data_IF_896454748183
#
_entry.id   IF_896454748183
#
_cell.length_a   1.000
_cell.length_b   1.000
_cell.length_c   1.000
_cell.angle_alpha   90.00
_cell.angle_beta   90.00
_cell.angle_gamma   90.00
#
_symmetry.space_group_name_H-M   'P 1'
#
loop_
_entity.id
_entity.type
_entity.pdbx_description
1 polymer ?
#
# COMPACT_ATOMS: atom_id res chain seq x y z
N UNK A 1 -11.30 -4.12 16.86
CA UNK A 1 -11.70 -2.74 16.15
C UNK A 1 -10.80 -1.64 16.66
N UNK A 2 -10.70 -0.98 18.25
CA UNK A 2 -10.57 0.39 18.67
C UNK A 2 -8.31 0.50 18.14
N UNK A 3 -8.19 -0.74 18.32
CA UNK A 3 -6.93 -0.71 17.89
C UNK A 3 -6.62 -0.48 16.20
N UNK A 4 -7.12 -1.24 15.39
CA UNK A 4 -7.48 -0.11 14.13
C UNK A 4 -7.93 1.04 13.79
N UNK A 5 -8.90 1.55 14.36
CA UNK A 5 -9.19 2.89 14.44
C UNK A 5 -8.17 3.69 15.12
N UNK A 6 -6.97 3.27 16.20
CA UNK A 6 -6.19 3.97 16.45
C UNK A 6 -4.70 4.02 15.63
N UNK A 7 -4.73 2.72 15.00
CA UNK A 7 -3.55 3.04 13.90
C UNK A 7 -3.63 3.40 12.54
N UNK A 8 -5.14 3.60 12.45
CA UNK A 8 -5.57 4.18 11.28
C UNK A 8 -5.92 6.02 11.04
N UNK A 9 -5.69 6.00 12.69
CA UNK A 9 -5.44 7.40 13.15
C UNK A 9 -4.47 7.78 12.96
N UNK A 10 -3.33 7.65 13.56
CA UNK A 10 -2.01 7.53 13.86
C UNK A 10 -1.66 7.37 12.16
N UNK A 11 -1.52 6.59 11.66
CA UNK A 11 -1.13 6.68 9.98
C UNK A 11 -1.52 7.92 9.31
N UNK A 12 -2.95 8.69 9.31
CA UNK A 12 -3.49 9.53 8.47
C UNK A 12 -2.61 10.93 8.23
N UNK A 13 -1.65 11.56 9.71
CA UNK A 13 -1.45 12.41 9.31
C UNK A 13 0.26 12.41 8.98
N UNK A 14 1.03 10.95 9.32
CA UNK A 14 2.10 10.65 8.22
C UNK A 14 2.14 10.64 6.54
N UNK A 15 0.89 9.75 6.44
CA UNK A 15 0.29 9.21 5.53
C UNK A 15 -0.26 10.71 4.11
N UNK A 16 -0.06 11.15 5.19
CA UNK A 16 -0.62 12.60 4.06
C UNK A 16 0.08 13.98 4.12
N UNK A 17 1.60 13.73 4.56
CA UNK A 17 2.85 14.16 4.31
C UNK A 17 3.72 14.49 2.64
N UNK A 18 3.06 13.36 2.51
CA UNK A 18 3.42 13.23 0.66
C UNK A 18 2.69 14.34 -0.08
N UNK A 19 3.44 15.35 -0.66
CA UNK A 19 2.88 16.53 -1.43
C UNK A 19 2.22 15.39 -2.45
N UNK A 20 0.95 15.54 -2.89
CA UNK A 20 0.32 15.26 -4.40
C UNK A 20 1.14 15.74 -5.35
N UNK A 21 2.26 14.76 -5.92
CA UNK A 21 2.92 15.08 -7.26
C UNK A 21 1.91 15.04 -8.03
N UNK A 22 0.60 15.94 -8.37
CA UNK A 22 0.14 15.73 -9.57
C UNK A 22 1.51 15.53 -10.57
N UNK A 23 0.83 14.24 -11.49
CA UNK A 23 2.04 14.35 -12.51
C UNK A 23 1.65 15.20 -13.66
N UNK A 24 2.85 15.95 -14.30
CA UNK A 24 3.02 16.85 -15.22
C UNK A 24 2.28 16.12 -16.20
N UNK A 25 0.75 16.80 -16.70
CA UNK A 25 0.44 16.47 -18.16
C UNK A 25 1.52 17.48 -18.98
N UNK A 26 0.93 16.80 -20.20
CA UNK A 26 1.96 17.49 -21.61
C UNK A 26 1.65 18.98 -21.40
N UNK A 27 1.09 19.23 -20.81
CA UNK A 27 -0.18 20.92 -20.80
C UNK A 27 0.62 21.50 -19.29
N UNK A 28 1.08 21.05 -18.65
CA UNK A 28 1.56 21.56 -17.44
C UNK A 28 3.16 21.96 -17.79
N UNK A 29 3.64 21.47 -18.75
CA UNK A 29 5.35 21.98 -18.95
C UNK A 29 5.33 23.40 -19.85
N UNK A 30 6.05 24.25 -18.72
CA UNK A 30 6.04 25.64 -19.53
C UNK A 30 7.02 25.29 -21.06
N UNK A 31 6.48 25.98 -21.89
CA UNK A 31 7.19 25.92 -23.61
C UNK A 31 8.21 26.52 -23.24
N UNK A 32 8.63 27.59 -22.47
CA UNK A 32 10.45 27.83 -22.14
C UNK A 32 10.60 27.43 -20.58
N UNK A 33 11.82 26.61 -21.25
CA UNK A 33 12.91 26.21 -20.23
C UNK A 33 13.80 27.65 -19.48
N UNK A 34 12.89 28.35 -19.14
CA UNK A 34 13.78 29.13 -18.50
C UNK A 34 14.74 28.98 -17.31
N UNK A 35 15.96 29.28 -17.25
CA UNK A 35 16.95 29.10 -16.75
C UNK A 35 17.51 28.71 -15.13
N UNK A 36 18.22 28.32 -14.23
CA UNK A 36 18.55 27.57 -13.32
C UNK A 36 17.89 27.90 -12.37
N UNK A 37 17.02 28.97 -12.03
CA UNK A 37 16.36 29.41 -10.69
C UNK A 37 14.98 28.68 -10.69
N UNK A 38 14.41 27.67 -11.69
CA UNK A 38 13.20 27.08 -11.69
C UNK A 38 13.41 25.80 -11.69
N UNK A 39 14.43 25.46 -10.64
CA UNK A 39 14.58 23.95 -10.30
C UNK A 39 12.99 23.90 -9.13
N UNK A 40 12.42 23.06 -9.38
CA UNK A 40 11.21 22.40 -8.45
C UNK A 40 11.92 22.61 -6.86
N UNK A 41 11.47 22.80 -5.81
CA UNK A 41 12.33 22.69 -4.51
C UNK A 41 12.81 20.95 -3.92
N UNK A 42 14.11 21.05 -3.94
CA UNK A 42 14.67 19.85 -3.99
C UNK A 42 13.16 18.85 -2.55
N UNK A 43 12.88 17.72 -3.21
CA UNK A 43 12.31 16.66 -2.70
C UNK A 43 12.07 16.56 -1.13
N UNK A 44 13.22 16.96 -0.53
CA UNK A 44 13.54 16.61 0.90
C UNK A 44 12.80 17.88 1.86
N UNK A 45 12.12 18.79 0.92
CA UNK A 45 11.44 19.80 1.95
C UNK A 45 10.09 19.91 1.80
N UNK A 46 9.36 19.35 1.19
CA UNK A 46 8.09 18.75 1.00
C UNK A 46 7.58 17.54 1.47
N UNK A 47 8.31 16.63 2.75
CA UNK A 47 8.07 15.94 3.55
C UNK A 47 7.70 15.73 5.19
N UNK A 48 7.79 17.05 5.49
CA UNK A 48 7.36 18.11 6.59
C UNK A 48 6.65 18.09 6.94
N UNK A 49 5.35 18.43 6.49
CA UNK A 49 3.75 18.87 6.78
C UNK A 49 2.56 18.41 6.41
N UNK A 50 1.76 17.79 6.45
CA UNK A 50 0.87 17.59 5.77
C UNK A 50 -0.20 18.72 5.58
N UNK A 51 -0.44 19.37 4.46
CA UNK A 51 -0.55 20.78 4.25
C UNK A 51 -2.14 20.45 3.42
N UNK A 52 -3.13 21.50 3.64
CA UNK A 52 -4.42 21.30 3.13
C UNK A 52 -4.26 21.64 1.78
N UNK A 53 -4.81 20.98 0.96
CA UNK A 53 -4.90 21.16 -0.62
C UNK A 53 -5.00 23.01 -1.12
N UNK A 54 -6.23 23.46 -0.27
CA UNK A 54 -6.57 24.88 -0.47
C UNK A 54 -5.96 25.51 0.13
N UNK A 55 -5.85 25.71 1.57
CA UNK A 55 -5.31 27.12 2.15
C UNK A 55 -3.95 26.63 2.61
N UNK A 56 -3.66 25.36 2.72
CA UNK A 56 -1.68 25.42 3.04
C UNK A 56 -1.90 25.00 4.57
N UNK A 57 -3.30 25.01 5.69
CA UNK A 57 -3.33 24.68 7.01
C UNK A 57 -2.63 23.63 7.48
N UNK A 58 -1.82 23.35 8.16
CA UNK A 58 -0.65 22.44 8.64
C UNK A 58 -1.73 21.74 9.37
N UNK A 59 -2.27 20.19 8.75
CA UNK A 59 -2.64 19.41 9.82
C UNK A 59 -2.17 19.06 11.36
N UNK A 60 -2.60 18.70 12.54
CA UNK A 60 -1.77 18.12 13.35
C UNK A 60 -2.62 16.90 13.46
N UNK A 61 -2.20 16.09 14.52
CA UNK A 61 -2.64 14.90 15.09
C UNK A 61 -4.03 14.93 15.43
N UNK A 62 -4.58 16.62 15.93
CA UNK A 62 -6.06 16.11 16.24
C UNK A 62 -7.04 16.62 15.32
N UNK A 63 -6.39 16.89 13.95
CA UNK A 63 -7.05 17.52 13.35
C UNK A 63 -7.83 16.49 11.92
N UNK A 64 -6.94 15.39 12.66
CA UNK A 64 -6.83 14.44 12.08
C UNK A 64 -7.75 13.21 12.51
N UNK A 65 -8.20 13.77 13.74
CA UNK A 65 -8.92 12.45 14.90
C UNK A 65 -9.93 11.96 14.18
N UNK A 66 -10.88 10.59 13.58
CA UNK A 66 -11.72 10.07 13.05
C UNK A 66 -13.09 10.69 13.83
N UNK A 67 -14.04 11.30 12.94
CA UNK A 67 -15.20 11.99 13.24
C UNK A 67 -15.07 13.46 13.35
N UNK A 68 -13.98 14.14 13.77
CA UNK A 68 -14.03 15.23 13.94
C UNK A 68 -13.42 15.98 12.27
N UNK A 69 -12.25 14.92 12.10
CA UNK A 69 -12.28 15.48 10.44
C UNK A 69 -13.26 15.33 9.54
N UNK A 70 -14.31 14.24 9.82
CA UNK A 70 -15.24 14.31 8.31
C UNK A 70 -16.46 15.31 8.87
N UNK A 71 -16.74 15.66 9.83
CA UNK A 71 -17.67 16.60 10.54
C UNK A 71 -17.25 18.19 9.99
N UNK A 72 -16.40 18.29 10.29
CA UNK A 72 -15.62 19.60 10.37
C UNK A 72 -14.77 19.96 9.11
N UNK A 73 -14.21 19.09 8.74
CA UNK A 73 -13.36 19.21 7.68
C UNK A 73 -11.78 20.12 7.71
N UNK A 74 -11.68 20.44 7.07
CA UNK A 74 -10.05 21.78 7.29
C UNK A 74 -10.03 22.84 8.56
N UNK A 75 -9.64 22.88 9.76
CA UNK A 75 -10.06 23.75 10.25
C UNK A 75 -9.65 25.52 10.32
N UNK A 76 -9.52 25.72 9.05
CA UNK A 76 -9.10 26.53 8.37
C UNK A 76 -10.04 27.38 7.22
N UNK A 77 -10.52 26.27 6.49
CA UNK A 77 -11.21 26.38 4.85
C UNK A 77 -12.63 25.65 5.21
N UNK A 78 -12.56 24.99 6.14
CA UNK A 78 -13.97 24.00 6.01
C UNK A 78 -13.92 22.79 4.99
N UNK A 79 -12.63 22.75 4.09
CA UNK A 79 -12.67 21.53 2.48
C UNK A 79 -12.28 20.36 3.59
N UNK A 80 -13.40 19.41 3.06
CA UNK A 80 -13.67 18.03 3.69
C UNK A 80 -11.99 17.61 3.30
N UNK A 81 -11.79 16.37 4.25
CA UNK A 81 -10.58 15.84 3.91
C UNK A 81 -10.63 14.68 2.82
N UNK A 82 -9.58 14.40 1.84
CA UNK A 82 -9.58 13.66 0.91
C UNK A 82 -9.95 12.35 0.94
N UNK A 83 -10.98 11.78 0.26
CA UNK A 83 -12.32 10.47 0.01
C UNK A 83 -10.97 9.49 0.25
N UNK A 84 -9.98 9.11 -0.05
CA UNK A 84 -8.68 8.63 0.39
C UNK A 84 -8.02 8.20 1.96
N UNK A 85 -8.17 9.27 2.61
CA UNK A 85 -8.64 9.44 4.29
C UNK A 85 -9.34 8.75 4.89
N UNK A 86 -10.58 9.42 4.12
CA UNK A 86 -11.98 8.39 4.95
C UNK A 86 -11.80 6.85 4.75
N UNK A 87 -11.57 6.17 3.11
CA UNK A 87 -11.06 5.10 3.07
C UNK A 87 -10.10 4.58 3.81
N UNK A 88 -8.62 4.76 3.83
CA UNK A 88 -7.75 4.06 5.47
C UNK A 88 -8.42 4.11 6.65
N UNK A 89 -9.47 5.36 7.46
CA UNK A 89 -10.12 5.51 8.75
C UNK A 89 -11.22 4.41 8.54
N UNK A 90 -11.80 3.82 7.67
CA UNK A 90 -12.93 2.61 7.68
C UNK A 90 -12.10 1.48 7.33
N UNK A 91 -11.50 1.61 6.13
CA UNK A 91 -11.00 0.08 5.67
C UNK A 91 -10.22 -0.36 6.16
N UNK A 92 -9.07 0.38 6.92
CA UNK A 92 -7.85 -0.28 7.93
C UNK A 92 -8.91 -0.97 8.81
N UNK A 93 -9.53 -0.49 9.61
CA UNK A 93 -9.91 -1.19 11.01
C UNK A 93 -10.76 -2.16 10.62
N UNK A 94 -11.42 -1.92 9.14
CA UNK A 94 -11.99 -3.35 8.69
C UNK A 94 -11.49 -4.43 8.40
N UNK A 95 -10.52 -4.15 7.60
CA UNK A 95 -9.44 -5.15 7.15
C UNK A 95 -8.63 -5.64 7.68
N UNK A 96 -8.38 -4.79 9.62
CA UNK A 96 -8.04 -5.42 10.64
C UNK A 96 -8.28 -6.58 11.48
N UNK A 97 -10.01 -6.03 11.16
CA UNK A 97 -10.82 -6.78 12.08
C UNK A 97 -11.24 -8.32 11.13
N UNK A 98 -11.11 -8.16 10.03
CA UNK A 98 -11.30 -9.40 9.02
C UNK A 98 -10.24 -10.54 8.96
N UNK A 99 -9.28 -9.56 8.84
CA UNK A 99 -7.84 -10.49 9.29
C UNK A 99 -7.70 -11.46 10.52
N UNK A 100 -8.32 -10.83 11.96
CA UNK A 100 -8.18 -11.59 13.09
C UNK A 100 -9.53 -12.39 13.17
N UNK A 101 -10.88 -11.69 12.37
CA UNK A 101 -11.75 -13.22 12.15
C UNK A 101 -11.42 -14.36 11.30
N UNK A 102 -10.89 -14.33 10.34
CA UNK A 102 -10.21 -15.38 9.43
C UNK A 102 -9.14 -16.33 9.79
N UNK A 103 -8.14 -15.30 10.89
CA UNK A 103 -6.93 -15.67 11.46
C UNK A 103 -7.13 -15.93 12.79
N UNK A 104 -8.15 -17.01 13.15
CA UNK A 104 -8.31 -16.75 15.05
C UNK A 104 -7.32 -17.46 15.36
N UNK A 105 -6.57 -16.52 17.24
CA UNK A 105 -6.71 -17.50 17.93
C UNK A 105 -4.68 -18.09 17.78
N UNK A 106 -3.81 -17.69 16.64
CA UNK A 106 -2.43 -18.05 16.75
C UNK A 106 -1.64 -16.85 16.88
N UNK A 107 -0.37 -16.83 16.98
CA UNK A 107 0.57 -16.27 16.95
C UNK A 107 0.52 -15.66 15.48
N UNK A 108 0.45 -16.33 14.84
CA UNK A 108 0.59 -16.67 13.35
C UNK A 108 0.01 -15.44 12.15
N UNK A 109 -0.76 -14.92 13.32
CA UNK A 109 -2.19 -13.83 13.26
C UNK A 109 -1.17 -12.74 13.70
N UNK A 110 -0.07 -12.31 13.94
CA UNK A 110 0.64 -10.83 14.22
C UNK A 110 0.92 -10.20 12.89
N UNK A 111 2.18 -11.32 12.26
CA UNK A 111 2.80 -10.72 10.91
C UNK A 111 1.81 -10.13 10.08
N UNK A 112 0.46 -10.82 10.10
CA UNK A 112 -0.52 -10.27 9.11
C UNK A 112 -1.54 -9.13 9.43
N UNK A 113 -1.42 -8.73 10.62
CA UNK A 113 -1.78 -7.92 11.31
C UNK A 113 -1.09 -6.35 10.85
N UNK A 114 0.43 -6.85 10.65
CA UNK A 114 1.45 -6.10 10.46
C UNK A 114 1.23 -5.67 9.18
N UNK A 115 1.19 -6.74 8.17
CA UNK A 115 1.42 -6.65 6.49
C UNK A 115 -0.22 -5.63 5.76
N UNK A 116 -1.01 -6.42 7.18
CA UNK A 116 -2.44 -5.40 6.50
C UNK A 116 -2.24 -3.86 6.89
N UNK A 117 -1.32 -3.13 7.74
CA UNK A 117 -1.48 -2.04 7.88
C UNK A 117 -0.32 -1.87 6.60
N UNK A 118 0.71 -2.19 6.99
CA UNK A 118 1.91 -1.85 5.50
C UNK A 118 1.60 -1.79 4.34
N UNK A 119 0.50 -2.92 4.02
CA UNK A 119 0.00 -2.98 2.49
C UNK A 119 -1.24 -1.80 2.12
N UNK A 120 -1.95 -1.47 3.40
CA UNK A 120 -3.13 -0.21 3.31
C UNK A 120 -2.54 0.90 3.59
N UNK A 121 -1.00 1.39 4.08
CA UNK A 121 -0.37 2.50 4.20
C UNK A 121 0.09 2.56 2.39
N UNK A 122 0.76 1.81 1.77
CA UNK A 122 1.13 1.64 0.36
C UNK A 122 0.25 1.83 -0.68
N UNK A 123 -0.60 1.31 -0.30
CA UNK A 123 -1.90 1.52 -1.24
C UNK A 123 -2.66 2.97 -1.32
N UNK A 124 -2.38 3.89 0.05
CA UNK A 124 -3.21 5.07 0.21
C UNK A 124 -2.28 6.18 -0.39
N UNK A 125 -0.65 5.22 -0.27
CA UNK A 125 0.37 6.46 -0.84
C UNK A 125 0.46 6.44 -2.16
N UNK A 126 0.53 5.15 -2.94
CA UNK A 126 0.28 4.86 -4.24
C UNK A 126 -0.90 5.72 -4.95
N UNK A 127 -2.31 5.66 -4.48
CA UNK A 127 -3.50 6.03 -4.80
C UNK A 127 -3.06 7.60 -4.88
N UNK A 128 -2.30 8.75 -3.73
CA UNK A 128 -2.28 10.06 -3.47
C UNK A 128 -0.98 10.21 -5.00
N UNK A 129 -0.17 9.41 -4.99
CA UNK A 129 1.21 10.33 -5.90
C UNK A 129 1.64 9.24 -6.54
N UNK A 130 0.99 8.29 -6.92
CA UNK A 130 1.45 7.35 -8.09
C UNK A 130 2.63 6.89 -8.16
N UNK A 131 3.32 6.51 -7.00
CA UNK A 131 4.55 5.95 -6.96
C UNK A 131 4.17 5.27 -5.51
N UNK A 132 5.42 3.93 -5.37
CA UNK A 132 5.75 3.86 -4.13
C UNK A 132 7.26 4.16 -3.67
N UNK A 133 7.28 4.54 -2.29
CA UNK A 133 7.89 5.11 -1.93
C UNK A 133 9.13 3.86 -1.68
N UNK A 134 10.63 4.07 -2.04
CA UNK A 134 11.78 3.09 -2.01
C UNK A 134 11.86 2.22 -0.53
N UNK A 135 11.58 2.70 0.14
CA UNK A 135 11.54 2.70 1.56
C UNK A 135 10.98 1.34 2.28
N UNK A 136 9.46 2.27 1.60
CA UNK A 136 8.39 1.71 2.09
C UNK A 136 8.36 -0.06 2.45
N UNK A 137 8.22 -0.85 0.49
CA UNK A 137 8.33 -2.20 0.90
C UNK A 137 9.32 -2.71 1.60
N UNK A 138 10.63 -2.33 1.48
CA UNK A 138 11.97 -2.98 2.04
C UNK A 138 11.67 -3.34 3.61
N UNK A 139 11.38 -1.97 4.36
CA UNK A 139 10.90 -1.81 5.65
C UNK A 139 10.18 -2.72 5.74
N UNK A 140 8.98 -3.18 5.19
CA UNK A 140 7.63 -3.57 5.07
C UNK A 140 8.25 -5.11 5.25
N UNK A 141 9.01 -5.81 4.27
CA UNK A 141 9.88 -6.54 4.29
C UNK A 141 10.55 -7.28 5.20
N UNK A 142 11.38 -6.08 5.83
CA UNK A 142 12.43 -6.42 7.28
C UNK A 142 11.93 -6.68 8.10
N UNK A 143 10.93 -5.72 8.61
CA UNK A 143 10.15 -6.15 9.56
C UNK A 143 9.17 -7.30 9.91
N UNK A 144 8.89 -7.66 8.74
CA UNK A 144 7.84 -8.73 8.16
C UNK A 144 8.91 -9.76 8.25
N UNK A 145 10.15 -10.23 7.75
CA UNK A 145 10.60 -11.06 8.08
C UNK A 145 11.26 -11.05 9.72
N UNK A 146 11.26 -10.14 10.14
CA UNK A 146 11.73 -10.21 11.83
C UNK A 146 10.67 -11.39 12.93
N UNK A 147 9.12 -10.51 12.28
CA UNK A 147 7.74 -10.92 12.59
C UNK A 147 7.94 -12.71 12.32
N UNK A 148 7.71 -12.63 11.07
CA UNK A 148 7.81 -14.10 10.75
C UNK A 148 8.68 -15.14 11.46
N UNK A 149 10.15 -14.93 11.31
CA UNK A 149 11.05 -15.83 11.84
C UNK A 149 10.89 -15.99 13.39
N UNK A 150 10.55 -14.56 14.28
CA UNK A 150 9.89 -14.61 15.71
C UNK A 150 9.03 -15.97 15.74
N UNK A 151 7.58 -15.82 15.15
CA UNK A 151 7.01 -16.98 14.87
C UNK A 151 7.29 -18.13 14.31
N UNK A 152 7.79 -18.10 13.47
CA UNK A 152 7.96 -19.18 13.03
C UNK A 152 9.07 -20.51 14.15
N UNK A 153 9.67 -19.49 14.63
CA UNK A 153 10.52 -20.63 15.81
C UNK A 153 10.02 -20.73 17.07
N UNK A 154 9.14 -19.76 17.41
CA UNK A 154 7.96 -20.08 18.57
C UNK A 154 6.78 -21.15 18.11
N UNK A 155 6.55 -21.31 17.04
CA UNK A 155 5.96 -22.45 16.47
C UNK A 155 6.27 -23.99 16.19
N UNK A 156 7.88 -24.01 16.55
CA UNK A 156 8.50 -25.01 15.76
C UNK A 156 8.91 -25.17 14.77
N UNK A 157 8.08 -24.10 13.45
CA UNK A 157 8.31 -24.76 11.99
C UNK A 157 9.41 -23.33 11.24
N UNK A 158 10.52 -23.90 11.32
CA UNK A 158 11.67 -22.88 11.20
C UNK A 158 11.67 -22.99 9.72
N UNK A 159 11.67 -24.01 9.12
CA UNK A 159 11.09 -24.29 7.79
C UNK A 159 10.06 -23.72 6.66
N UNK A 160 9.12 -22.84 7.56
CA UNK A 160 8.09 -22.42 6.89
C UNK A 160 9.38 -21.20 6.38
N UNK A 161 9.71 -20.28 7.06
CA UNK A 161 11.12 -19.55 6.57
C UNK A 161 11.68 -19.86 4.99
N UNK A 162 12.07 -21.04 4.64
CA UNK A 162 12.83 -20.70 3.63
C UNK A 162 11.58 -20.94 2.59
N UNK A 163 10.97 -21.34 2.89
CA UNK A 163 9.20 -21.02 2.26
C UNK A 163 9.14 -19.83 1.75
N UNK A 164 9.14 -19.18 2.93
CA UNK A 164 9.16 -17.39 3.01
C UNK A 164 9.65 -17.18 2.06
N UNK A 165 11.00 -17.37 2.25
CA UNK A 165 12.25 -16.37 1.31
C UNK A 165 12.00 -16.64 0.26
N UNK A 166 11.88 -18.34 -0.21
CA UNK A 166 11.99 -18.64 -1.95
C UNK A 166 10.33 -18.28 -2.18
N UNK A 167 9.50 -17.67 -1.44
CA UNK A 167 8.20 -16.99 -2.16
C UNK A 167 8.64 -15.30 -2.46
N UNK A 168 9.44 -14.90 -1.47
CA UNK A 168 9.80 -13.61 -1.62
C UNK A 168 10.80 -13.21 -3.06
N UNK A 169 11.67 -13.70 -3.04
CA UNK A 169 12.81 -14.12 -4.19
C UNK A 169 11.75 -14.33 -5.61
N UNK A 170 10.68 -15.75 -5.72
CA UNK A 170 10.74 -15.80 -6.86
C UNK A 170 9.70 -14.98 -7.41
N UNK A 171 8.36 -13.96 -6.14
CA UNK A 171 7.66 -13.29 -6.91
C UNK A 171 8.80 -11.82 -7.33
N UNK A 172 9.69 -11.84 -6.58
CA UNK A 172 10.82 -10.57 -7.18
C UNK A 172 11.58 -10.57 -8.47
N UNK A 173 11.52 -11.99 -8.80
CA UNK A 173 12.22 -12.17 -10.00
C UNK A 173 11.31 -12.13 -10.62
N UNK A 174 10.24 -12.76 -10.41
CA UNK A 174 9.21 -12.63 -11.57
C UNK A 174 8.65 -10.99 -11.88
N UNK A 175 8.36 -10.36 -11.13
CA UNK A 175 8.33 -8.61 -11.37
C UNK A 175 9.42 -8.07 -12.16
N UNK A 176 10.82 -8.73 -11.80
CA UNK A 176 11.84 -7.83 -12.05
C UNK A 176 11.96 -8.27 -13.64
N UNK A 177 12.05 -9.79 -14.45
CA UNK A 177 12.15 -9.70 -15.71
C UNK A 177 10.71 -8.87 -16.29
N UNK A 178 9.56 -9.21 -15.63
CA UNK A 178 8.37 -8.18 -16.44
C UNK A 178 8.42 -6.65 -16.46
N UNK A 179 9.24 -6.26 -15.68
CA UNK A 179 9.94 -4.93 -15.60
C UNK A 179 11.24 -4.76 -16.46
N UNK A 180 11.99 -5.90 -16.80
CA UNK A 180 12.62 -5.98 -18.01
C UNK A 180 12.22 -6.09 -19.02
N UNK A 181 11.06 -6.69 -19.21
CA UNK A 181 10.56 -6.87 -20.53
C UNK A 181 9.59 -5.89 -21.18
N UNK A 182 8.99 -5.05 -20.15
CA UNK A 182 8.24 -4.16 -20.65
C UNK A 182 8.64 -2.66 -20.10
N UNK A 183 9.84 -2.03 -20.54
CA UNK A 183 10.34 -0.71 -20.09
C UNK A 183 9.38 0.07 -19.91
N UNK A 184 9.09 1.07 -19.22
CA UNK A 184 8.33 2.22 -18.94
C UNK A 184 6.57 1.76 -18.29
N UNK A 185 5.99 0.60 -18.72
CA UNK A 185 4.48 -0.20 -18.25
C UNK A 185 4.61 -0.28 -16.87
N UNK A 186 5.89 -0.60 -15.81
CA UNK A 186 5.40 -1.66 -14.99
C UNK A 186 6.80 -0.54 -14.25
N UNK A 187 6.27 0.13 -12.86
CA UNK A 187 7.36 0.23 -11.69
C UNK A 187 8.17 -0.49 -10.84
N UNK A 188 9.35 -0.06 -11.09
CA UNK A 188 10.31 -0.47 -10.25
C UNK A 188 9.77 -0.74 -8.78
N UNK A 189 8.54 0.46 -8.23
CA UNK A 189 8.09 -0.32 -6.83
C UNK A 189 7.37 -1.38 -6.72
N UNK A 190 6.90 -1.62 -7.65
CA UNK A 190 5.92 -2.98 -7.79
C UNK A 190 6.66 -4.54 -7.79
N UNK A 191 7.74 -4.01 -8.17
CA UNK A 191 9.03 -5.09 -8.52
C UNK A 191 9.50 -5.35 -6.50
N UNK A 192 9.69 -4.20 -5.87
CA UNK A 192 10.16 -4.33 -4.54
C UNK A 192 8.64 -4.94 -3.45
N UNK A 193 7.50 -4.18 -4.20
CA UNK A 193 6.34 -4.71 -3.28
C UNK A 193 6.16 -6.11 -3.52
N UNK A 194 6.31 -6.90 -4.62
CA UNK A 194 6.18 -7.90 -4.78
C UNK A 194 7.10 -9.23 -4.08
N UNK A 195 8.56 -8.42 -3.84
CA UNK A 195 9.45 -9.29 -2.84
C UNK A 195 8.88 -9.61 -1.74
N UNK A 196 7.88 -8.17 -1.16
CA UNK A 196 7.32 -8.27 0.21
C UNK A 196 6.23 -8.99 0.70
N UNK A 197 5.22 -8.92 -1.05
CA UNK A 197 4.02 -9.61 -0.93
C UNK A 197 4.03 -11.49 -0.67
N UNK A 198 5.79 -11.49 -1.99
CA UNK A 198 5.75 -13.38 -1.78
C UNK A 198 6.31 -13.50 0.17
N UNK A 199 6.77 -12.52 0.22
CA UNK A 199 7.87 -13.46 1.45
C UNK A 199 6.30 -13.70 2.37
N UNK A 200 5.64 -12.53 2.68
CA UNK A 200 4.08 -12.71 3.40
C UNK A 200 3.06 -13.65 3.32
N UNK A 201 2.88 -14.10 2.07
CA UNK A 201 1.88 -15.01 1.06
C UNK A 201 2.45 -16.56 1.51
N UNK A 202 4.00 -16.69 1.10
CA UNK A 202 4.87 -18.45 0.25
C UNK A 202 4.67 -18.65 2.63
N UNK A 203 5.23 -17.69 3.24
CA UNK A 203 4.82 -18.34 4.47
C UNK A 203 3.63 -18.88 5.02
N UNK A 204 2.52 -18.59 4.69
CA UNK A 204 1.10 -19.12 4.80
C UNK A 204 0.97 -20.56 4.11
N UNK A 205 1.33 -20.33 2.54
CA UNK A 205 1.27 -21.54 2.45
C UNK A 205 2.36 -21.08 0.63
N UNK A 206 2.83 -22.00 0.22
CA UNK A 206 3.53 -21.43 -1.25
C UNK A 206 2.94 -21.26 -2.31
N UNK A 207 1.51 -21.52 -2.71
CA UNK A 207 0.82 -21.51 -3.89
C UNK A 207 0.00 -20.04 -3.84
N UNK A 208 0.04 -19.41 -2.51
CA UNK A 208 -0.39 -18.13 -2.31
C UNK A 208 -0.09 -17.07 -3.02
N UNK A 209 1.00 -16.84 -3.18
CA UNK A 209 2.01 -15.83 -4.17
C UNK A 209 1.04 -15.59 -5.69
N UNK A 210 0.70 -16.70 -6.07
CA UNK A 210 0.43 -17.33 -7.15
C UNK A 210 -0.99 -16.49 -7.20
N UNK A 211 -1.74 -16.74 -6.38
CA UNK A 211 -3.43 -16.11 -6.23
C UNK A 211 -3.35 -14.68 -5.67
N UNK A 212 -2.31 -14.13 -4.99
CA UNK A 212 -2.55 -12.89 -4.73
C UNK A 212 -1.75 -11.86 -5.98
N UNK A 213 -1.43 -12.50 -7.01
CA UNK A 213 -0.47 -11.93 -7.72
C UNK A 213 -1.98 -11.64 -9.12
N UNK A 214 -2.03 -13.09 -9.29
CA UNK A 214 -3.38 -12.77 -9.83
C UNK A 214 -4.67 -12.37 -9.59
N UNK A 215 -5.69 -12.30 -8.51
CA UNK A 215 -6.08 -11.46 -7.48
C UNK A 215 -5.71 -9.62 -7.99
N UNK A 216 -4.43 -9.51 -7.48
CA UNK A 216 -4.33 -8.06 -7.53
C UNK A 216 -4.16 -7.55 -9.14
N UNK A 217 -3.36 -8.59 -10.14
CA UNK A 217 -3.49 -8.47 -11.21
C UNK A 217 -5.07 -8.09 -12.05
N UNK A 218 -6.00 -9.12 -11.78
CA UNK A 218 -7.50 -8.78 -11.84
C UNK A 218 -7.68 -7.52 -11.75
N UNK A 219 -7.35 -7.14 -10.02
CA UNK A 219 -7.87 -5.95 -9.78
C UNK A 219 -7.57 -4.46 -10.72
N UNK A 220 -6.13 -4.84 -10.59
CA UNK A 220 -5.68 -3.73 -11.62
C UNK A 220 -5.95 -3.46 -12.74
N UNK A 221 -6.34 -4.76 -13.30
CA UNK A 221 -7.11 -4.22 -14.84
C UNK A 221 -8.15 -3.92 -14.63
N UNK A 222 -8.79 -3.97 -13.60
CA UNK A 222 -10.05 -3.58 -13.26
C UNK A 222 -9.72 -1.83 -13.38
N UNK A 223 -9.52 -1.44 -12.34
CA UNK A 223 -8.77 -0.27 -12.16
C UNK A 223 -8.48 0.51 -12.94
N UNK A 224 -7.71 0.06 -14.15
CA UNK A 224 -7.25 0.55 -15.19
C UNK A 224 -8.01 0.66 -16.59
N UNK A 225 -9.23 -0.27 -16.13
CA UNK A 225 -9.85 0.17 -16.84
C UNK A 225 -11.61 1.14 -16.94
N UNK A 226 -11.98 1.37 -15.58
CA UNK A 226 -11.98 2.64 -14.94
C UNK A 226 -11.94 3.72 -14.94
N UNK A 227 -10.01 3.98 -14.91
CA UNK A 227 -9.63 5.07 -15.00
C UNK A 227 -9.38 5.10 -16.53
N UNK A 228 -9.59 4.30 -17.41
CA UNK A 228 -9.53 4.34 -18.96
C UNK A 228 -11.24 4.99 -19.62
N UNK A 229 -12.32 4.94 -18.89
CA UNK A 229 -13.46 5.27 -19.25
C UNK A 229 -13.95 6.61 -18.33
N UNK A 230 -13.21 6.42 -17.21
CA UNK A 230 -13.86 7.78 -16.65
C UNK A 230 -12.99 8.79 -16.80
N UNK A 231 -11.13 8.87 -17.02
CA UNK A 231 -10.21 9.75 -16.75
C UNK A 231 -9.70 10.11 -18.66
N UNK A 232 -9.94 8.80 -19.22
CA UNK A 232 -9.43 8.77 -20.68
C UNK A 232 -7.94 8.72 -20.59
N UNK A 233 -7.54 8.33 -19.42
CA UNK A 233 -6.36 8.06 -19.46
C UNK A 233 -5.73 6.52 -18.82
N UNK A 234 -4.74 5.81 -19.64
CA UNK A 234 -4.03 4.73 -19.87
C UNK A 234 -3.09 4.64 -18.44
N UNK A 235 -3.05 5.28 -17.45
CA UNK A 235 -2.19 5.66 -16.63
C UNK A 235 -2.68 5.73 -15.55
N UNK A 236 -2.45 4.58 -14.76
CA UNK A 236 -3.37 4.35 -13.03
C UNK A 236 -2.13 3.75 -12.19
N UNK A 237 -2.65 4.01 -10.96
CA UNK A 237 -1.62 3.29 -9.71
C UNK A 237 -2.08 1.83 -9.85
N UNK A 238 -0.83 0.35 -9.81
CA UNK A 238 -0.87 -0.47 -10.19
C UNK A 238 -1.29 -1.37 -8.64
N UNK A 239 -0.27 -0.21 -7.94
CA UNK A 239 0.42 -1.22 -6.39
C UNK A 239 -1.10 -1.27 -5.53
N UNK A 240 -1.77 -0.60 -5.72
CA UNK A 240 -3.09 -0.24 -4.65
C UNK A 240 -4.06 -2.35 -5.14
N UNK A 241 -3.86 -2.40 -6.37
CA UNK A 241 -4.71 -3.47 -7.27
C UNK A 241 -3.51 -4.78 -6.23
N UNK A 242 -2.28 -4.94 -6.29
CA UNK A 242 -1.36 -5.94 -5.89
C UNK A 242 -1.57 -6.22 -4.40
N UNK A 243 -1.77 -5.13 -3.69
CA UNK A 243 -1.72 -4.92 -2.10
C UNK A 243 -3.35 -5.31 -1.53
N UNK A 244 -4.32 -5.08 -2.10
CA UNK A 244 -5.69 -5.58 -2.05
C UNK A 244 -5.67 -7.33 -2.82
N UNK A 245 -5.22 -7.72 -3.64
CA UNK A 245 -5.22 -9.00 -4.20
C UNK A 245 -4.10 -9.97 -3.13
N UNK A 246 -3.36 -9.09 -2.79
CA UNK A 246 -2.54 -9.94 -1.83
C UNK A 246 -3.43 -10.27 0.01
N UNK A 247 -4.36 -8.99 0.15
CA UNK A 247 -5.03 -9.64 0.96
C UNK A 247 -6.44 -10.38 0.59
N UNK A 248 -6.60 -10.67 -0.80
CA UNK A 248 -7.84 -11.46 -0.62
C UNK A 248 -7.56 -12.40 -0.99
N UNK A 249 -6.27 -12.83 -1.09
CA UNK A 249 -5.54 -14.50 -1.28
C UNK A 249 -5.09 -14.95 0.46
N UNK A 250 -5.10 -13.95 1.58
CA UNK A 250 -4.79 -14.10 3.21
C UNK A 250 -5.98 -14.62 2.98
N UNK A 251 -7.10 -13.68 3.12
CA UNK A 251 -8.47 -14.09 3.53
C UNK A 251 -9.29 -15.08 3.13
N UNK A 252 -8.81 -15.49 1.95
CA UNK A 252 -9.70 -16.57 1.12
C UNK A 252 -8.89 -17.89 1.14
N UNK A 253 -7.63 -17.90 1.72
CA UNK A 253 -6.75 -18.88 2.21
C UNK A 253 -7.22 -20.38 2.18
N UNK A 254 -8.22 -20.26 3.06
CA UNK A 254 -9.10 -21.99 3.39
C UNK A 254 -9.81 -22.44 2.42
N UNK A 255 -10.59 -21.60 1.91
CA UNK A 255 -10.90 -21.77 0.41
C UNK A 255 -10.15 -22.72 -0.84
N UNK A 256 -9.33 -21.52 -0.88
CA UNK A 256 -8.36 -21.94 -1.98
C UNK A 256 -7.63 -23.20 -1.58
N UNK A 257 -6.99 -23.30 -0.58
CA UNK A 257 -6.41 -24.73 -0.21
C UNK A 257 -7.38 -25.88 -0.16
N UNK A 258 -8.64 -25.45 0.35
CA UNK A 258 -9.48 -26.92 0.04
C UNK A 258 -9.98 -27.04 -1.28
N UNK A 259 -9.98 -25.73 -2.13
CA UNK A 259 -9.74 -26.09 -3.58
C UNK A 259 -9.08 -27.15 -5.00
N UNK A 260 -7.91 -26.97 -4.12
CA UNK A 260 -6.57 -27.98 -4.46
C UNK A 260 -6.09 -29.16 -4.17
N UNK A 261 -7.05 -29.78 -3.09
CA UNK A 261 -7.07 -30.99 -2.56
C UNK A 261 -8.14 -31.75 -2.75
#
# INVERSE_FOLDING_TARGET
MLLGIAVAWALTVPLYRFKELRPLTPRDIPSEVGGPQDQPPPIRASYRQALCPSCHHSYSWRDAAPGVSWIRGCPSCGVSLPRTALALQIGLPAAMLLTLLLLPGSWSGVPYLFVTVALASIAVVDLRIWLIPYWMPWVGAAVGLVLISAVSVAIGAPGQLVVALAGAFGTFLLFLVLFLAAPGKLGFGDVRLALMLGLFLAWMHPILPVYGLLFGSLLGLVMGLVALATRGSSRFPFGPGLCLGAMLAVWLHEPILRGLG
#
